data_IF_224180449455
#
_entry.id   IF_224180449455
#
_cell.length_a   1.000
_cell.length_b   1.000
_cell.length_c   1.000
_cell.angle_alpha   90.00
_cell.angle_beta   90.00
_cell.angle_gamma   90.00
#
_symmetry.space_group_name_H-M   'P 1'
#
loop_
_entity.id
_entity.type
_entity.pdbx_description
1 polymer ?
#
# COMPACT_ATOMS: atom_id res chain seq x y z
N UNK A 1 6.24 16.54 4.53
CA UNK A 1 6.23 17.28 3.06
C UNK A 1 5.45 15.48 3.29
N UNK A 2 4.40 15.42 2.04
CA UNK A 2 3.70 14.55 1.73
C UNK A 2 3.19 14.31 0.28
N UNK A 3 3.16 12.88 -0.29
CA UNK A 3 3.19 12.70 -1.37
C UNK A 3 1.76 12.22 -1.80
N UNK A 4 0.78 12.97 -2.42
CA UNK A 4 -0.78 12.13 -2.92
C UNK A 4 -0.23 11.02 -4.62
N UNK A 5 -0.67 10.08 -4.42
CA UNK A 5 -0.91 9.55 -5.88
C UNK A 5 -2.23 8.49 -5.59
N UNK A 6 -2.08 7.90 -7.41
CA UNK A 6 -3.87 7.48 -7.89
C UNK A 6 -3.70 6.27 -6.85
N UNK A 7 -5.03 5.24 -6.72
CA UNK A 7 -5.03 3.90 -6.05
C UNK A 7 -5.23 3.56 -7.79
N UNK A 8 -4.38 2.52 -8.21
CA UNK A 8 -4.57 1.57 -9.24
C UNK A 8 -5.83 0.39 -8.92
N UNK A 9 -5.79 0.17 -8.19
CA UNK A 9 -6.99 -0.78 -7.69
C UNK A 9 -6.56 -1.72 -6.08
N UNK A 10 -7.66 -2.28 -5.86
CA UNK A 10 -7.99 -2.74 -4.19
C UNK A 10 -8.34 -4.15 -4.67
N UNK A 11 -7.63 -5.66 -3.95
CA UNK A 11 -7.93 -6.67 -4.05
C UNK A 11 -7.43 -7.47 -2.68
N UNK A 12 -8.35 -7.95 -2.41
CA UNK A 12 -8.64 -8.73 -1.60
C UNK A 12 -7.47 -10.07 -1.73
N UNK A 13 -6.87 -10.56 -0.62
CA UNK A 13 -5.91 -11.53 -1.39
C UNK A 13 -6.35 -12.69 0.15
N UNK A 14 -5.69 -14.14 -0.08
CA UNK A 14 -5.76 -14.90 1.06
C UNK A 14 -4.74 -15.10 1.41
N UNK A 15 -4.71 -15.80 2.71
CA UNK A 15 -3.64 -15.90 3.42
C UNK A 15 -2.62 -16.91 2.84
N UNK A 16 -0.99 -16.56 2.40
CA UNK A 16 -0.03 -17.05 1.47
C UNK A 16 0.10 -17.02 0.72
N UNK A 17 -0.19 -15.68 0.24
CA UNK A 17 0.17 -15.16 -1.14
C UNK A 17 1.23 -13.88 -0.93
N UNK A 18 1.64 -13.60 -2.25
CA UNK A 18 3.11 -13.09 -2.01
C UNK A 18 2.80 -11.23 -2.38
N UNK A 19 2.80 -10.40 -1.38
CA UNK A 19 3.09 -9.29 -1.76
C UNK A 19 3.81 -8.20 -2.08
N UNK A 20 4.04 -7.48 -3.10
CA UNK A 20 5.19 -6.71 -3.32
C UNK A 20 6.43 -7.12 -4.50
N UNK A 21 7.04 -6.05 -4.83
CA UNK A 21 8.00 -6.55 -5.42
C UNK A 21 9.24 -7.76 -4.54
N UNK A 22 9.35 -9.10 -5.56
CA UNK A 22 10.11 -9.64 -5.09
C UNK A 22 9.51 -10.64 -3.82
N UNK A 23 8.68 -10.87 -3.65
CA UNK A 23 7.82 -11.49 -2.98
C UNK A 23 8.30 -11.63 -1.41
N UNK A 24 8.95 -10.58 -0.94
CA UNK A 24 9.33 -10.63 0.46
C UNK A 24 7.79 -11.02 1.46
N UNK A 25 6.98 -11.20 1.38
CA UNK A 25 6.15 -10.37 2.26
C UNK A 25 5.23 -11.68 1.50
N UNK A 26 4.77 -11.95 2.77
CA UNK A 26 3.47 -13.07 2.44
C UNK A 26 2.25 -12.78 3.27
N UNK A 27 1.51 -13.23 3.14
CA UNK A 27 0.18 -12.35 3.78
C UNK A 27 -0.05 -13.92 5.07
N UNK A 28 -0.46 -13.50 6.50
CA UNK A 28 -0.13 -14.38 7.20
C UNK A 28 -1.77 -14.86 7.72
N UNK A 29 -2.68 -13.73 7.17
CA UNK A 29 -4.16 -14.20 7.41
C UNK A 29 -4.62 -13.43 6.02
N UNK A 30 -5.75 -13.41 5.80
CA UNK A 30 -6.31 -13.15 4.25
C UNK A 30 -6.36 -11.17 4.42
N UNK A 31 -5.87 -10.51 3.49
CA UNK A 31 -5.24 -9.59 3.69
C UNK A 31 -6.49 -8.58 2.85
N UNK A 32 -6.76 -7.24 2.56
CA UNK A 32 -6.73 -6.16 2.29
C UNK A 32 -5.87 -5.18 1.12
N UNK A 33 -5.19 -5.49 0.18
CA UNK A 33 -4.11 -4.58 -0.05
C UNK A 33 -4.76 -3.41 -1.57
N UNK A 34 -4.05 -2.24 -1.26
CA UNK A 34 -4.24 -1.15 -2.27
C UNK A 34 -2.76 -1.22 -2.78
N UNK A 35 -3.15 -1.08 -4.77
CA UNK A 35 -2.04 -0.52 -5.54
C UNK A 35 -1.66 0.74 -5.40
N UNK A 36 -0.89 1.24 -5.51
CA UNK A 36 -1.08 2.62 -5.54
C UNK A 36 0.04 3.12 -6.59
N UNK A 37 0.30 3.98 -7.65
CA UNK A 37 0.67 4.01 -8.76
C UNK A 37 1.98 5.01 -8.15
N UNK A 38 2.72 4.55 -7.22
CA UNK A 38 4.10 5.20 -6.85
C UNK A 38 4.65 4.24 -6.24
N UNK A 39 5.94 4.58 -6.85
CA UNK A 39 6.79 3.18 -6.80
C UNK A 39 8.52 4.37 -6.68
N UNK A 40 9.57 3.38 -6.60
CA UNK A 40 10.99 4.02 -6.37
C UNK A 40 11.43 4.83 -7.54
N UNK A 41 11.14 4.77 -8.83
CA UNK A 41 11.14 5.94 -9.94
C UNK A 41 10.66 7.24 -9.79
N UNK A 42 9.82 7.09 -8.91
CA UNK A 42 9.21 8.51 -8.17
C UNK A 42 9.71 8.94 -7.18
N UNK A 43 11.40 8.77 -6.57
CA UNK A 43 11.93 9.07 -6.08
C UNK A 43 11.68 7.91 -4.13
N UNK A 44 10.76 7.17 -4.15
CA UNK A 44 10.11 6.21 -3.27
C UNK A 44 10.96 5.06 -2.81
N UNK A 45 11.31 5.47 -1.76
CA UNK A 45 13.23 4.51 -1.39
C UNK A 45 12.72 3.05 -0.68
N UNK A 46 13.20 2.16 -1.58
CA UNK A 46 12.53 0.27 -1.50
C UNK A 46 13.06 -0.24 -0.25
N UNK A 47 13.22 0.52 0.86
CA UNK A 47 13.26 0.05 1.92
C UNK A 47 13.00 1.16 3.09
N UNK A 48 12.36 2.42 3.24
CA UNK A 48 11.52 3.23 4.05
C UNK A 48 10.16 2.59 4.68
N UNK A 49 9.92 1.85 5.75
CA UNK A 49 9.01 0.81 6.28
C UNK A 49 8.16 2.73 6.44
N UNK A 50 7.37 3.35 5.75
CA UNK A 50 6.70 4.33 5.81
C UNK A 50 4.83 3.95 6.46
N UNK A 51 4.26 5.15 6.80
CA UNK A 51 2.82 4.52 7.45
C UNK A 51 1.83 5.68 5.84
N UNK A 52 1.12 4.78 5.21
CA UNK A 52 0.32 5.24 4.19
C UNK A 52 -1.07 5.44 4.25
N UNK A 53 -1.44 5.74 3.68
CA UNK A 53 -3.19 6.10 4.30
C UNK A 53 -4.00 6.40 3.17
N UNK A 54 -5.28 5.28 3.02
CA UNK A 54 -6.39 5.70 1.97
C UNK A 54 -7.11 6.75 2.11
N UNK A 55 -6.74 7.72 1.28
CA UNK A 55 -7.32 8.98 1.44
C UNK A 55 -6.86 10.03 2.73
N UNK A 56 -7.44 10.83 3.25
CA UNK A 56 -6.64 11.74 4.05
C UNK A 56 -6.96 10.68 5.83
N UNK A 57 -7.88 9.84 5.90
CA UNK A 57 -8.67 9.58 6.87
C UNK A 57 -8.01 8.67 7.27
N UNK A 58 -7.80 7.64 6.87
CA UNK A 58 -7.26 5.94 7.16
C UNK A 58 -6.20 5.45 6.96
N UNK A 59 -5.07 5.76 8.07
CA UNK A 59 -3.58 5.55 8.39
C UNK A 59 -3.52 4.12 8.11
N UNK A 60 -2.56 3.53 7.19
CA UNK A 60 -2.17 1.93 6.81
C UNK A 60 -0.97 1.92 6.80
N UNK A 61 -0.45 0.53 6.24
CA UNK A 61 1.28 0.32 6.40
C UNK A 61 1.22 0.08 5.06
N UNK A 62 2.22 0.33 4.67
CA UNK A 62 3.17 -0.24 3.35
C UNK A 62 3.86 -1.80 3.47
N UNK A 63 3.30 -2.31 2.88
CA UNK A 63 3.30 -4.41 2.79
C UNK A 63 4.46 -4.70 1.62
N UNK A 64 5.36 -5.43 1.78
CA UNK A 64 6.17 -5.53 0.92
C UNK A 64 7.39 -4.28 -0.11
N UNK A 65 8.31 -5.05 -0.87
CA UNK A 65 8.55 -3.28 -1.37
C UNK A 65 8.17 -3.20 -2.12
N UNK A 66 8.33 -1.54 -2.17
CA UNK A 66 8.15 -0.99 -3.62
C UNK A 66 8.70 -1.44 -4.75
N UNK A 67 7.66 -1.48 -6.15
CA UNK A 67 8.25 -1.89 -7.83
C UNK A 67 8.62 -0.57 -8.26
N UNK A 68 9.04 -0.37 -9.35
CA UNK A 68 9.22 0.90 -10.30
C UNK A 68 8.30 1.64 -9.93
N UNK A 69 6.79 1.42 -10.13
CA UNK A 69 6.32 2.30 -10.75
C UNK A 69 4.99 2.11 -9.72
N UNK A 70 4.78 1.04 -8.33
CA UNK A 70 3.86 0.74 -7.38
C UNK A 70 4.23 0.50 -6.25
N UNK A 71 3.42 0.63 -5.21
CA UNK A 71 3.40 0.24 -4.27
C UNK A 71 1.90 -0.74 -3.25
N UNK A 72 2.44 -1.50 -2.22
CA UNK A 72 1.24 -2.17 -2.17
C UNK A 72 0.97 -1.39 -0.42
N UNK A 73 -0.54 -1.06 -0.31
CA UNK A 73 -0.38 -0.70 1.06
C UNK A 73 -1.47 -1.82 2.02
N UNK A 74 -1.69 -2.23 3.12
CA UNK A 74 -2.45 -3.01 3.84
C UNK A 74 -3.38 -2.47 4.58
N UNK A 75 -4.79 -2.30 3.85
CA UNK A 75 -5.80 -1.71 4.48
C UNK A 75 -6.75 -2.53 5.27
N UNK A 76 -6.18 -3.89 5.78
CA UNK A 76 -7.43 -5.04 6.48
C UNK A 76 -7.03 -4.66 7.61
N UNK A 77 -6.61 -3.48 8.51
CA UNK A 77 -6.88 -3.24 9.85
C UNK A 77 -7.47 -1.93 9.56
N UNK A 78 -7.39 -1.03 8.41
CA UNK A 78 -7.95 0.73 8.38
C UNK A 78 -9.44 0.22 7.51
N UNK A 79 -9.91 -0.54 6.86
CA UNK A 79 -11.34 -0.90 6.41
C UNK A 79 -12.09 -2.23 6.02
N UNK A 80 -13.03 -2.17 6.77
CA UNK A 80 -13.92 -3.30 6.17
C UNK A 80 -13.80 -3.92 4.69
N UNK A 81 -14.03 -5.11 4.57
CA UNK A 81 -14.13 -5.84 3.31
C UNK A 81 -15.25 -4.94 2.29
N UNK A 82 -15.42 -4.76 1.41
CA UNK A 82 -16.16 -4.66 0.41
C UNK A 82 -16.07 -2.83 0.78
N UNK A 83 -15.83 -2.21 1.48
CA UNK A 83 -15.61 -0.76 1.17
C UNK A 83 -15.24 0.20 0.27
N UNK A 84 -15.48 1.20 -0.40
CA UNK A 84 -15.61 1.56 -2.02
C UNK A 84 -13.89 2.15 -1.58
N UNK A 85 -13.18 2.22 -3.10
CA UNK A 85 -11.86 2.02 -2.70
C UNK A 85 -11.85 3.81 -3.79
N UNK A 86 -10.73 4.47 -2.32
CA UNK A 86 -10.53 6.06 -2.33
C UNK A 86 -9.93 5.78 -3.66
N UNK A 87 -9.96 7.31 -4.41
CA UNK A 87 -9.22 7.70 -5.75
C UNK A 87 -7.63 7.88 -5.21
N UNK A 88 -7.72 8.27 -3.87
CA UNK A 88 -6.31 8.71 -3.91
C UNK A 88 -5.61 7.84 -2.71
N UNK A 89 -4.11 7.90 -2.72
CA UNK A 89 -3.85 7.45 -1.51
C UNK A 89 -2.33 8.56 -0.80
N UNK A 90 -2.12 8.22 -0.09
CA UNK A 90 -1.23 9.82 0.50
C UNK A 90 -0.10 8.98 1.31
N UNK A 91 1.02 9.34 1.37
CA UNK A 91 2.12 8.86 1.85
C UNK A 91 3.28 9.89 2.74
N UNK A 92 3.36 9.79 3.81
CA UNK A 92 4.12 10.58 4.63
C UNK A 92 5.56 10.29 4.82
N UNK A 93 6.74 10.71 4.15
CA UNK A 93 8.02 10.67 4.78
C UNK A 93 7.72 11.01 6.19
N UNK A 94 8.04 10.35 7.39
CA UNK A 94 8.99 10.97 8.48
C UNK A 94 10.26 10.86 8.19
N UNK A 95 9.94 12.34 9.23
CA UNK A 95 11.98 12.96 9.11
C UNK A 95 12.73 11.92 9.29
#
# INVERSE_FOLDING_TARGET
MSLESEVLAVRDLPAGEFVGYGGRFVTDAPFRIEMVAVGYADGYLRGIAEHAGHGRQHRSRIVGRASMNMMSVDLSTSLPRGSEAASSCWASRYR
#
